data_IF_354875092573
#
_entry.id   IF_354875092573
#
_cell.length_a   1.000
_cell.length_b   1.000
_cell.length_c   1.000
_cell.angle_alpha   90.00
_cell.angle_beta   90.00
_cell.angle_gamma   90.00
#
_symmetry.space_group_name_H-M   'P 1'
#
loop_
_entity.id
_entity.type
_entity.pdbx_description
1 polymer ?
#
# COMPACT_ATOMS: atom_id res chain seq x y z
N UNK A 1 -4.74 -87.30 80.68
CA UNK A 1 -3.99 -85.95 80.72
C UNK A 1 -5.34 -85.24 80.98
N UNK A 2 -5.78 -84.51 82.28
CA UNK A 2 -4.64 -83.41 82.94
C UNK A 2 -4.49 -82.57 81.97
N UNK A 3 -4.56 -80.80 82.28
CA UNK A 3 -4.83 -80.70 83.77
C UNK A 3 -6.25 -79.71 83.54
N UNK A 4 -7.21 -79.36 84.59
CA UNK A 4 -7.17 -78.67 85.85
C UNK A 4 -6.09 -77.35 85.60
N UNK A 5 -7.04 -76.12 86.52
CA UNK A 5 -6.50 -74.75 87.03
C UNK A 5 -7.27 -74.24 86.43
N UNK A 6 -9.01 -73.03 86.72
CA UNK A 6 -8.93 -72.80 87.86
C UNK A 6 -8.41 -71.74 88.82
N UNK A 7 -8.62 -70.55 88.19
CA UNK A 7 -8.52 -69.50 89.00
C UNK A 7 -9.59 -67.77 88.97
N UNK A 8 -10.67 -68.10 89.63
CA UNK A 8 -11.30 -67.13 90.43
C UNK A 8 -10.77 -65.53 89.95
N UNK A 9 -11.59 -64.20 89.70
CA UNK A 9 -12.59 -64.00 90.03
C UNK A 9 -12.62 -62.71 89.89
N UNK A 10 -14.44 -62.14 88.94
CA UNK A 10 -14.48 -60.75 89.51
C UNK A 10 -15.96 -60.87 88.72
N UNK A 11 -16.85 -60.26 90.00
CA UNK A 11 -17.86 -59.38 89.81
C UNK A 11 -19.09 -59.71 89.10
N UNK A 12 -20.31 -59.78 89.51
CA UNK A 12 -21.17 -59.32 88.91
C UNK A 12 -21.44 -57.76 89.18
N UNK A 13 -21.55 -57.13 88.12
CA UNK A 13 -22.32 -55.89 88.03
C UNK A 13 -22.49 -55.19 86.96
N UNK A 14 -24.37 -55.34 87.00
CA UNK A 14 -25.06 -54.20 86.27
C UNK A 14 -24.92 -53.91 84.97
N UNK A 15 -25.77 -55.09 84.57
CA UNK A 15 -25.84 -54.92 82.87
C UNK A 15 -27.21 -54.02 82.63
N UNK A 16 -27.77 -53.69 83.42
CA UNK A 16 -29.23 -53.33 83.02
C UNK A 16 -29.00 -51.56 82.80
N UNK A 17 -27.84 -50.95 83.79
CA UNK A 17 -27.94 -49.32 83.13
C UNK A 17 -27.08 -49.54 81.91
N UNK A 18 -26.76 -49.55 80.44
CA UNK A 18 -26.33 -50.08 79.37
C UNK A 18 -27.76 -50.09 78.64
N UNK A 19 -28.45 -50.78 78.72
CA UNK A 19 -29.61 -50.85 77.87
C UNK A 19 -30.32 -49.27 78.10
N UNK A 20 -30.52 -48.89 79.43
CA UNK A 20 -31.26 -47.73 79.68
C UNK A 20 -30.64 -46.51 79.17
N UNK A 21 -29.32 -46.37 78.92
CA UNK A 21 -28.66 -45.66 78.39
C UNK A 21 -28.22 -45.44 77.00
N UNK A 22 -28.86 -46.74 76.28
CA UNK A 22 -28.84 -47.18 74.74
C UNK A 22 -30.25 -46.30 74.44
N UNK A 23 -31.14 -46.17 75.35
CA UNK A 23 -32.80 -45.64 75.11
C UNK A 23 -32.63 -44.00 75.10
N UNK A 24 -32.30 -43.91 76.35
CA UNK A 24 -31.66 -42.39 76.46
C UNK A 24 -31.30 -41.23 75.49
N UNK A 25 -30.11 -42.54 74.90
CA UNK A 25 -29.44 -41.63 74.05
C UNK A 25 -29.90 -41.87 72.51
N UNK A 26 -31.12 -42.48 71.90
CA UNK A 26 -32.01 -42.87 70.90
C UNK A 26 -33.05 -41.77 71.18
N UNK A 27 -33.64 -41.36 72.78
CA UNK A 27 -34.82 -40.89 72.92
C UNK A 27 -34.22 -38.76 72.61
N UNK A 28 -33.03 -38.78 73.10
CA UNK A 28 -31.80 -37.28 72.89
C UNK A 28 -31.60 -37.70 71.49
N UNK A 29 -31.42 -38.65 70.74
CA UNK A 29 -30.92 -38.20 69.12
C UNK A 29 -32.37 -37.84 68.36
N UNK A 30 -33.59 -38.78 68.87
CA UNK A 30 -35.00 -38.46 68.35
C UNK A 30 -35.34 -36.76 68.36
N UNK A 31 -34.95 -36.39 69.92
CA UNK A 31 -35.39 -34.79 70.36
C UNK A 31 -34.72 -33.56 69.42
N UNK A 32 -33.03 -34.36 69.20
CA UNK A 32 -32.44 -32.99 68.17
C UNK A 32 -32.84 -33.10 66.99
N UNK A 33 -33.46 -33.80 66.37
CA UNK A 33 -34.01 -34.16 64.98
C UNK A 33 -35.39 -32.88 64.51
N UNK A 34 -35.97 -32.25 65.64
CA UNK A 34 -36.53 -30.42 65.32
C UNK A 34 -35.34 -30.29 65.07
N UNK A 35 -34.84 -30.07 64.47
CA UNK A 35 -34.27 -28.99 63.34
C UNK A 35 -35.52 -28.65 62.20
N UNK A 36 -35.85 -27.65 62.07
CA UNK A 36 -37.05 -26.88 61.50
C UNK A 36 -36.23 -27.30 59.91
N UNK A 37 -36.66 -28.30 59.39
CA UNK A 37 -36.57 -28.69 58.00
C UNK A 37 -37.84 -27.78 57.74
N UNK A 38 -37.49 -27.08 56.86
CA UNK A 38 -38.16 -26.09 56.07
C UNK A 38 -39.11 -27.09 55.18
N UNK A 39 -39.93 -27.87 55.61
CA UNK A 39 -41.01 -28.63 54.15
C UNK A 39 -41.40 -27.72 53.96
N UNK A 40 -41.12 -27.22 52.76
CA UNK A 40 -41.53 -26.74 51.40
C UNK A 40 -42.94 -27.37 51.07
N UNK A 41 -43.83 -27.04 50.98
CA UNK A 41 -45.32 -27.64 51.13
C UNK A 41 -45.34 -27.65 49.34
N UNK A 42 -45.43 -29.06 48.87
CA UNK A 42 -45.85 -29.13 47.21
C UNK A 42 -46.34 -28.06 46.25
N UNK A 43 -47.37 -27.26 46.99
CA UNK A 43 -48.02 -26.37 46.56
C UNK A 43 -47.11 -25.09 46.48
N UNK A 44 -45.75 -24.55 46.86
CA UNK A 44 -44.78 -23.85 46.61
C UNK A 44 -43.78 -24.11 45.65
N UNK A 45 -43.82 -25.90 45.44
CA UNK A 45 -42.77 -26.17 44.60
C UNK A 45 -43.38 -25.81 43.22
N UNK A 46 -44.47 -26.10 43.43
CA UNK A 46 -45.73 -25.90 41.98
C UNK A 46 -45.52 -24.71 41.22
N UNK A 47 -45.94 -23.65 42.56
CA UNK A 47 -45.35 -22.40 41.86
C UNK A 47 -44.38 -21.84 41.35
N UNK A 48 -43.26 -22.45 42.08
CA UNK A 48 -41.58 -22.29 41.57
C UNK A 48 -41.36 -22.62 39.97
N UNK A 49 -42.47 -24.18 39.79
CA UNK A 49 -42.09 -24.83 38.65
C UNK A 49 -42.81 -23.89 37.39
N UNK A 50 -44.15 -23.32 37.90
CA UNK A 50 -45.04 -22.66 36.86
C UNK A 50 -43.83 -21.10 36.55
N UNK A 51 -43.11 -20.99 37.14
CA UNK A 51 -42.28 -19.61 37.00
C UNK A 51 -41.58 -20.03 36.27
N UNK A 52 -40.43 -20.92 37.07
CA UNK A 52 -39.58 -20.80 35.60
C UNK A 52 -40.02 -21.49 34.28
N UNK A 53 -41.03 -22.46 34.10
CA UNK A 53 -41.73 -22.80 33.11
C UNK A 53 -42.29 -21.19 31.96
N UNK A 54 -42.41 -20.36 32.80
CA UNK A 54 -42.98 -19.04 32.06
C UNK A 54 -41.84 -18.47 32.08
N UNK A 55 -40.85 -18.55 32.66
CA UNK A 55 -38.78 -17.75 32.33
C UNK A 55 -38.77 -18.76 30.81
N UNK A 56 -38.53 -20.04 30.79
CA UNK A 56 -38.33 -20.44 29.92
C UNK A 56 -38.60 -20.42 28.88
N UNK A 57 -40.17 -20.18 28.65
CA UNK A 57 -40.90 -20.30 27.67
C UNK A 57 -40.70 -18.98 26.79
N UNK A 58 -40.13 -17.30 27.93
CA UNK A 58 -39.88 -16.07 27.51
C UNK A 58 -38.79 -15.81 26.69
N UNK A 59 -37.84 -17.13 27.97
CA UNK A 59 -36.21 -16.84 27.10
C UNK A 59 -36.56 -17.37 25.25
N UNK A 60 -36.86 -18.40 25.46
CA UNK A 60 -37.01 -19.73 24.40
C UNK A 60 -37.29 -18.50 23.38
N UNK A 61 -38.60 -17.35 22.77
CA UNK A 61 -38.79 -16.72 22.48
C UNK A 61 -37.94 -15.83 22.07
N UNK A 62 -37.26 -15.06 22.75
CA UNK A 62 -35.85 -14.30 22.55
C UNK A 62 -34.94 -14.63 21.92
N UNK A 63 -34.25 -16.02 22.16
CA UNK A 63 -33.88 -16.51 21.42
C UNK A 63 -34.26 -17.00 20.15
N UNK A 64 -35.46 -17.26 19.21
CA UNK A 64 -35.72 -17.08 18.21
C UNK A 64 -35.92 -16.16 17.50
N UNK A 65 -36.28 -14.79 18.37
CA UNK A 65 -35.72 -13.87 17.31
C UNK A 65 -34.78 -13.53 17.13
N UNK A 66 -33.24 -13.79 17.95
CA UNK A 66 -32.28 -13.67 18.33
C UNK A 66 -32.00 -14.11 16.78
N UNK A 67 -32.31 -15.65 16.58
CA UNK A 67 -31.56 -16.73 16.08
C UNK A 67 -31.95 -15.69 14.50
N UNK A 68 -33.04 -15.66 14.22
CA UNK A 68 -33.48 -14.82 13.15
C UNK A 68 -33.02 -13.24 12.57
N UNK A 69 -32.78 -12.60 13.67
CA UNK A 69 -31.51 -11.24 13.42
C UNK A 69 -29.98 -11.80 12.79
N UNK A 70 -29.58 -12.70 13.74
CA UNK A 70 -28.30 -13.38 13.11
C UNK A 70 -28.46 -13.76 11.82
N UNK A 71 -29.43 -14.59 11.53
CA UNK A 71 -29.71 -14.87 10.01
C UNK A 71 -29.65 -14.20 9.06
N UNK A 72 -30.57 -12.88 9.01
CA UNK A 72 -30.70 -11.46 8.40
C UNK A 72 -29.03 -10.87 8.99
N UNK A 73 -28.57 -10.74 9.34
CA UNK A 73 -27.53 -9.59 9.86
C UNK A 73 -26.06 -10.43 8.22
N UNK A 74 -26.43 -11.71 8.83
CA UNK A 74 -25.53 -12.39 7.98
C UNK A 74 -25.42 -12.55 6.68
N UNK A 75 -26.93 -12.60 6.12
CA UNK A 75 -27.21 -12.31 4.70
C UNK A 75 -26.70 -10.59 4.23
N UNK A 76 -26.68 -9.67 5.44
CA UNK A 76 -26.64 -7.97 5.09
C UNK A 76 -25.25 -8.15 4.77
N UNK A 77 -24.62 -8.50 5.71
CA UNK A 77 -22.65 -8.59 5.83
C UNK A 77 -22.54 -9.37 4.44
N UNK A 78 -22.74 -10.37 3.73
CA UNK A 78 -22.62 -10.91 2.82
C UNK A 78 -22.54 -9.73 1.67
N UNK A 79 -23.87 -9.77 1.55
CA UNK A 79 -24.05 -8.51 -0.06
C UNK A 79 -23.35 -7.19 0.35
N UNK A 80 -23.16 -6.82 1.61
CA UNK A 80 -21.95 -5.97 1.58
C UNK A 80 -20.44 -6.14 0.77
N UNK A 81 -19.92 -7.30 1.55
CA UNK A 81 -18.61 -7.90 1.63
C UNK A 81 -18.49 -7.88 -0.48
N UNK A 82 -19.69 -8.74 -1.37
CA UNK A 82 -19.79 -8.51 -2.70
C UNK A 82 -19.70 -7.61 -3.18
N UNK A 83 -20.29 -6.43 -3.10
CA UNK A 83 -20.67 -5.50 -3.80
C UNK A 83 -19.72 -4.86 -3.91
N UNK A 84 -18.74 -4.53 -2.41
CA UNK A 84 -17.47 -3.93 -2.19
C UNK A 84 -16.56 -4.24 -3.26
N UNK A 85 -16.37 -5.65 -2.79
CA UNK A 85 -15.11 -5.96 -3.53
C UNK A 85 -15.23 -6.19 -5.07
N UNK A 86 -16.80 -6.06 -5.77
CA UNK A 86 -16.88 -6.05 -7.30
C UNK A 86 -16.49 -4.87 -8.00
N UNK A 87 -17.10 -3.75 -7.18
CA UNK A 87 -16.80 -2.19 -7.36
C UNK A 87 -14.95 -2.02 -7.41
N UNK A 88 -14.49 -2.67 -6.68
CA UNK A 88 -12.96 -2.27 -5.74
C UNK A 88 -11.97 -3.30 -7.60
N UNK A 89 -12.45 -4.14 -7.67
CA UNK A 89 -11.94 -5.08 -9.00
C UNK A 89 -12.59 -4.57 -10.03
N UNK A 90 -13.22 -4.04 -10.43
CA UNK A 90 -13.94 -3.05 -11.97
C UNK A 90 -12.79 -1.96 -11.72
N UNK A 91 -12.46 -1.17 -10.79
CA UNK A 91 -11.75 -0.01 -11.00
C UNK A 91 -10.00 -0.36 -11.51
N UNK A 92 -9.75 -1.70 -10.20
CA UNK A 92 -8.33 -2.15 -10.39
C UNK A 92 -8.13 -2.78 -12.06
N UNK A 93 -9.31 -3.27 -12.73
CA UNK A 93 -8.99 -4.12 -14.28
C UNK A 93 -9.23 -2.72 -14.85
N UNK A 94 -9.49 -1.62 -15.24
CA UNK A 94 -9.70 -0.34 -15.64
C UNK A 94 -8.25 0.17 -15.80
N UNK A 95 -7.70 0.45 -14.27
CA UNK A 95 -6.97 0.79 -14.20
C UNK A 95 -5.33 -0.27 -14.92
N UNK A 96 -5.44 -1.52 -14.74
CA UNK A 96 -4.95 -2.26 -15.48
C UNK A 96 -4.36 -2.14 -16.98
N UNK A 97 -6.07 -2.42 -17.61
CA UNK A 97 -5.99 -2.12 -18.85
C UNK A 97 -5.00 -0.65 -19.75
N UNK A 98 -5.57 0.46 -18.78
CA UNK A 98 -4.96 1.32 -19.56
C UNK A 98 -3.63 1.73 -19.28
N UNK A 99 -2.62 1.21 -17.47
CA UNK A 99 -1.44 0.76 -18.08
C UNK A 99 -0.70 0.01 -19.05
N UNK A 100 -1.26 -1.08 -19.33
CA UNK A 100 -0.91 -2.04 -20.40
C UNK A 100 -0.95 -1.35 -21.92
N UNK A 101 -1.93 -0.61 -22.26
CA UNK A 101 -2.13 0.68 -23.47
C UNK A 101 -0.44 1.09 -23.61
N UNK A 102 -0.47 2.01 -22.08
CA UNK A 102 0.48 3.22 -22.03
C UNK A 102 1.69 2.14 -21.89
N UNK A 103 2.08 1.16 -21.59
CA UNK A 103 3.34 0.16 -21.62
C UNK A 103 3.35 -0.27 -23.34
N UNK A 104 2.29 -0.96 -24.00
CA UNK A 104 2.61 -0.83 -25.86
C UNK A 104 3.02 0.24 -26.12
N UNK A 105 2.18 1.46 -26.03
CA UNK A 105 2.84 2.53 -26.63
C UNK A 105 4.40 3.02 -26.59
N UNK A 106 4.94 2.77 -24.92
CA UNK A 106 5.98 3.13 -24.37
C UNK A 106 7.27 2.10 -25.13
N UNK A 107 6.53 0.80 -25.52
CA UNK A 107 7.44 -0.08 -26.05
C UNK A 107 7.82 -0.10 -27.43
N UNK A 108 6.60 0.40 -28.22
CA UNK A 108 6.75 1.36 -29.49
C UNK A 108 7.44 2.01 -29.86
N UNK A 109 7.90 3.41 -28.84
CA UNK A 109 8.71 4.31 -28.79
C UNK A 109 9.80 3.93 -28.64
N UNK A 110 10.27 2.74 -28.02
CA UNK A 110 11.60 2.68 -28.01
C UNK A 110 12.13 1.64 -28.41
N UNK A 111 11.33 1.01 -29.66
CA UNK A 111 11.89 0.48 -30.65
C UNK A 111 12.13 1.29 -31.78
N UNK A 112 11.27 2.43 -32.17
CA UNK A 112 11.77 3.46 -32.93
C UNK A 112 12.65 4.07 -32.54
N UNK A 113 13.26 4.66 -31.25
CA UNK A 113 14.05 4.86 -30.83
C UNK A 113 15.61 4.37 -31.25
N UNK A 114 15.51 2.90 -30.96
CA UNK A 114 16.39 1.74 -30.98
C UNK A 114 17.22 1.95 -32.44
N UNK A 115 16.15 1.98 -32.99
CA UNK A 115 15.84 2.05 -34.42
C UNK A 115 16.60 3.28 -35.03
N UNK A 116 16.54 4.69 -34.66
CA UNK A 116 17.09 6.10 -34.74
C UNK A 116 18.44 5.76 -34.47
N UNK A 117 18.53 5.30 -33.03
CA UNK A 117 20.14 5.06 -32.23
C UNK A 117 21.04 4.17 -32.86
N UNK A 118 20.68 3.37 -33.79
CA UNK A 118 21.70 2.68 -34.58
C UNK A 118 22.45 3.16 -35.66
N UNK A 119 20.95 3.64 -36.54
CA UNK A 119 21.38 4.55 -37.29
C UNK A 119 22.71 5.21 -37.30
N UNK A 120 21.88 6.63 -36.32
CA UNK A 120 23.14 7.66 -35.77
C UNK A 120 24.20 6.91 -35.26
N UNK A 121 24.49 5.80 -34.56
CA UNK A 121 25.77 5.07 -34.59
C UNK A 121 26.46 4.80 -35.22
N UNK A 122 25.75 4.03 -36.41
CA UNK A 122 26.26 3.41 -37.73
C UNK A 122 26.90 4.60 -38.45
N UNK A 123 26.34 6.30 -38.35
CA UNK A 123 26.58 6.96 -39.30
C UNK A 123 27.87 7.90 -38.13
N UNK A 124 27.67 7.51 -36.87
CA UNK A 124 29.21 8.67 -36.31
C UNK A 124 30.00 7.49 -36.02
N UNK A 125 30.35 6.12 -36.82
CA UNK A 125 31.37 5.40 -36.74
C UNK A 125 31.64 6.01 -38.03
N UNK A 126 31.24 5.66 -39.12
CA UNK A 126 31.47 6.28 -40.39
C UNK A 126 32.55 7.69 -40.57
N UNK A 127 31.68 8.78 -39.54
CA UNK A 127 32.33 10.04 -39.45
C UNK A 127 33.60 10.03 -38.39
N UNK A 128 33.54 9.44 -37.25
CA UNK A 128 34.93 8.90 -36.69
C UNK A 128 35.78 8.18 -37.65
N UNK A 129 35.86 7.08 -38.34
CA UNK A 129 36.47 6.50 -39.65
C UNK A 129 37.08 7.96 -40.61
N UNK A 130 36.23 8.43 -41.03
CA UNK A 130 36.91 9.85 -41.85
C UNK A 130 37.44 10.75 -41.57
N UNK A 131 36.97 10.80 -40.12
CA UNK A 131 38.36 11.97 -39.16
C UNK A 131 39.34 11.63 -38.56
N UNK A 132 39.06 10.58 -38.49
CA UNK A 132 40.33 9.79 -38.09
C UNK A 132 41.39 9.48 -39.23
N UNK A 133 41.03 8.99 -40.89
CA UNK A 133 41.90 9.18 -41.65
C UNK A 133 42.50 10.25 -41.93
N UNK A 134 41.64 11.85 -41.63
CA UNK A 134 42.28 12.58 -42.15
C UNK A 134 43.08 13.06 -40.65
N UNK A 135 43.15 12.63 -39.55
CA UNK A 135 44.67 12.85 -38.76
C UNK A 135 45.85 12.40 -39.30
N UNK A 136 45.65 11.21 -39.95
CA UNK A 136 46.77 10.57 -40.37
C UNK A 136 47.33 11.36 -41.18
N UNK A 137 46.75 11.93 -42.15
CA UNK A 137 46.96 13.01 -43.32
C UNK A 137 47.74 14.20 -42.89
N UNK A 138 47.44 14.64 -41.36
CA UNK A 138 48.45 15.96 -41.18
C UNK A 138 49.60 15.13 -40.44
N UNK A 139 49.77 14.24 -40.05
CA UNK A 139 50.71 14.09 -38.88
C UNK A 139 51.71 12.97 -39.43
N UNK A 140 52.37 13.54 -40.94
CA UNK A 140 53.20 13.38 -41.96
C UNK A 140 54.63 13.24 -40.83
N UNK A 141 54.81 14.00 -39.78
CA UNK A 141 55.94 14.70 -39.11
C UNK A 141 56.96 13.03 -38.71
N UNK A 142 56.62 12.25 -38.88
CA UNK A 142 57.35 10.76 -38.79
C UNK A 142 57.37 10.14 -40.18
N UNK A 143 57.16 10.50 -41.14
CA UNK A 143 57.71 9.83 -42.47
C UNK A 143 58.68 11.23 -43.11
N UNK A 144 59.36 12.06 -42.53
CA UNK A 144 60.13 12.83 -42.71
C UNK A 144 59.69 14.37 -43.52
N UNK A 145 58.40 14.37 -43.66
CA UNK A 145 58.04 16.01 -43.92
C UNK A 145 57.89 17.03 -42.93
N UNK A 146 58.57 18.27 -43.32
CA UNK A 146 58.23 19.56 -42.78
C UNK A 146 56.45 19.58 -41.82
N UNK A 147 56.12 19.47 -40.71
CA UNK A 147 55.24 19.74 -40.19
C UNK A 147 54.42 21.29 -40.68
N UNK A 148 52.93 20.70 -41.30
CA UNK A 148 52.34 21.23 -42.30
C UNK A 148 52.00 23.12 -41.05
N UNK A 149 53.05 23.69 -40.67
CA UNK A 149 51.95 25.15 -39.59
C UNK A 149 50.67 25.96 -40.03
N UNK A 150 50.29 25.43 -41.43
CA UNK A 150 49.33 26.22 -41.91
C UNK A 150 47.78 25.68 -42.67
N UNK A 151 46.89 25.15 -41.60
CA UNK A 151 45.72 25.32 -42.20
C UNK A 151 44.98 26.21 -40.79
N UNK A 152 45.04 27.72 -40.28
CA UNK A 152 44.10 28.34 -39.64
C UNK A 152 43.35 28.03 -39.46
N UNK A 153 42.66 27.71 -40.46
CA UNK A 153 40.95 27.07 -40.36
C UNK A 153 40.71 25.89 -39.61
N UNK A 154 41.54 25.04 -39.54
CA UNK A 154 41.92 23.58 -38.43
C UNK A 154 41.87 23.95 -37.12
N UNK A 155 43.44 25.11 -36.87
CA UNK A 155 43.29 25.41 -35.99
C UNK A 155 42.39 26.06 -34.84
N UNK A 156 41.64 26.85 -35.14
CA UNK A 156 40.01 27.87 -34.68
C UNK A 156 38.92 26.68 -34.69
N UNK A 157 38.99 25.43 -35.39
CA UNK A 157 38.05 24.36 -34.92
C UNK A 157 38.53 23.89 -33.52
N UNK A 158 39.63 23.22 -33.68
CA UNK A 158 40.43 22.02 -32.36
C UNK A 158 40.34 23.39 -31.11
N UNK A 159 40.54 24.16 -30.78
CA UNK A 159 40.70 25.50 -29.97
C UNK A 159 39.24 25.73 -29.68
N UNK A 160 38.03 25.57 -30.70
CA UNK A 160 36.64 25.55 -30.37
C UNK A 160 35.90 24.57 -30.06
N UNK A 161 36.41 23.61 -30.46
CA UNK A 161 35.79 22.02 -29.83
C UNK A 161 36.47 21.87 -28.48
N UNK A 162 37.87 22.91 -27.89
CA UNK A 162 37.86 22.40 -26.70
C UNK A 162 37.76 23.46 -25.78
N UNK A 163 37.05 24.12 -26.30
CA UNK A 163 36.56 25.47 -25.48
C UNK A 163 35.42 25.24 -24.74
N UNK A 164 34.63 24.28 -25.88
CA UNK A 164 33.08 23.64 -25.63
C UNK A 164 33.56 22.52 -24.53
N UNK A 165 34.09 21.78 -24.54
CA UNK A 165 34.39 20.64 -23.89
C UNK A 165 35.07 21.03 -22.62
N UNK A 166 36.31 22.15 -22.39
CA UNK A 166 36.12 23.00 -20.92
C UNK A 166 34.69 23.76 -20.40
N UNK A 167 33.78 24.49 -21.35
CA UNK A 167 32.40 24.82 -20.78
C UNK A 167 31.31 23.48 -20.40
N UNK A 168 31.54 22.70 -20.85
CA UNK A 168 30.55 21.94 -20.37
C UNK A 168 31.29 20.70 -18.95
N UNK A 169 32.57 20.87 -18.59
CA UNK A 169 32.79 20.53 -17.46
C UNK A 169 32.85 21.62 -16.39
N UNK A 170 32.75 22.98 -17.05
CA UNK A 170 32.49 23.95 -16.36
C UNK A 170 31.08 24.45 -15.95
N UNK A 171 30.07 24.21 -16.67
CA UNK A 171 28.85 24.28 -16.67
C UNK A 171 28.00 22.80 -15.81
N UNK A 172 29.26 21.81 -15.68
CA UNK A 172 28.55 20.89 -14.65
C UNK A 172 28.98 21.41 -12.97
N UNK A 173 30.10 22.46 -12.96
CA UNK A 173 30.30 23.20 -11.70
C UNK A 173 29.69 24.59 -11.47
N UNK A 174 29.28 25.18 -12.05
CA UNK A 174 28.44 26.49 -12.20
C UNK A 174 27.16 26.10 -11.78
N UNK A 175 27.08 25.55 -10.47
CA UNK A 175 25.30 25.65 -9.56
C UNK A 175 26.07 26.74 -9.25
N UNK A 176 25.04 27.72 -9.28
CA UNK A 176 24.37 28.92 -9.19
C UNK A 176 25.32 30.12 -8.84
N UNK A 177 25.68 31.02 -9.69
CA UNK A 177 25.78 32.57 -9.89
C UNK A 177 23.94 32.87 -10.59
N UNK A 178 23.32 33.10 -10.04
CA UNK A 178 21.99 33.46 -10.61
C UNK A 178 22.29 34.79 -10.99
N UNK A 179 22.77 34.89 -12.32
CA UNK A 179 22.66 35.64 -13.41
C UNK A 179 20.91 37.07 -12.99
N UNK A 180 20.79 37.68 -12.14
CA UNK A 180 19.43 38.28 -12.14
C UNK A 180 19.02 38.76 -13.33
N UNK A 181 18.98 37.91 -14.57
CA UNK A 181 18.02 37.68 -15.54
C UNK A 181 16.72 38.18 -15.62
N UNK A 182 16.05 39.15 -15.92
CA UNK A 182 15.15 39.94 -15.58
C UNK A 182 14.67 39.88 -16.98
N UNK A 183 13.27 39.62 -17.55
CA UNK A 183 12.63 39.21 -18.79
C UNK A 183 12.24 40.90 -19.53
N UNK A 184 12.49 41.49 -20.64
CA UNK A 184 12.02 42.79 -21.04
C UNK A 184 10.65 42.62 -21.13
N UNK A 185 10.12 41.56 -21.67
CA UNK A 185 8.49 41.34 -21.45
C UNK A 185 7.46 41.81 -20.58
N UNK A 186 8.30 40.49 -19.37
CA UNK A 186 7.06 40.56 -18.00
C UNK A 186 8.00 41.84 -16.82
N UNK A 187 9.15 41.82 -17.01
CA UNK A 187 9.84 42.60 -15.65
C UNK A 187 10.33 41.50 -14.37
N UNK A 188 9.84 40.45 -14.72
CA UNK A 188 10.19 39.15 -13.89
C UNK A 188 11.74 38.68 -13.89
N UNK A 189 12.14 38.65 -12.62
CA UNK A 189 13.46 37.78 -12.39
C UNK A 189 13.22 36.59 -12.94
N UNK A 190 14.39 35.68 -13.63
CA UNK A 190 14.57 33.96 -13.86
C UNK A 190 14.33 33.53 -15.20
N UNK A 191 14.08 34.44 -16.07
CA UNK A 191 13.53 34.02 -17.43
C UNK A 191 13.91 35.31 -18.75
N UNK A 192 14.43 35.29 -19.71
CA UNK A 192 14.54 35.86 -20.99
C UNK A 192 12.95 35.97 -21.60
N UNK A 193 13.13 37.30 -22.16
CA UNK A 193 11.76 37.64 -23.15
C UNK A 193 12.02 36.85 -23.87
N UNK A 194 12.52 35.48 -24.23
CA UNK A 194 11.93 34.18 -25.50
C UNK A 194 11.44 33.12 -24.71
N UNK A 195 11.78 32.92 -23.37
CA UNK A 195 10.91 31.87 -22.55
C UNK A 195 9.81 32.14 -21.71
N UNK A 196 9.64 33.96 -21.93
CA UNK A 196 8.25 34.35 -21.15
C UNK A 196 7.05 34.21 -21.62
N UNK A 197 6.44 33.45 -20.61
CA UNK A 197 5.07 32.74 -21.05
C UNK A 197 4.11 33.94 -21.39
N UNK A 198 4.53 34.80 -20.66
CA UNK A 198 2.88 36.07 -21.25
C UNK A 198 3.56 36.67 -23.14
N UNK A 199 4.71 36.55 -23.04
CA UNK A 199 4.96 37.14 -24.41
C UNK A 199 4.55 35.92 -25.90
N UNK A 200 4.63 34.72 -25.29
CA UNK A 200 4.05 33.35 -26.28
C UNK A 200 2.48 33.60 -26.08
N UNK A 201 2.38 33.15 -25.13
CA UNK A 201 0.91 33.72 -24.95
C UNK A 201 0.40 34.69 -25.56
N UNK A 202 0.63 35.50 -25.97
CA UNK A 202 0.28 37.22 -26.35
C UNK A 202 0.43 37.10 -28.15
N UNK A 203 1.60 36.20 -28.35
CA UNK A 203 2.23 35.76 -29.91
C UNK A 203 0.96 34.78 -30.24
N UNK A 204 0.33 33.23 -29.61
CA UNK A 204 -0.15 32.96 -29.69
C UNK A 204 -2.11 33.50 -30.10
N UNK A 205 -2.56 34.08 -29.36
CA UNK A 205 -3.60 34.93 -29.64
C UNK A 205 -3.92 35.67 -30.86
N UNK A 206 -2.48 36.58 -31.39
CA UNK A 206 -2.08 37.22 -32.42
C UNK A 206 -1.95 36.64 -33.25
N UNK A 207 -1.36 35.35 -33.51
CA UNK A 207 -1.74 33.71 -34.67
C UNK A 207 -2.74 33.48 -34.65
N UNK A 208 -3.91 33.12 -33.64
CA UNK A 208 -5.19 32.51 -33.60
C UNK A 208 -6.65 33.90 -34.14
N UNK A 209 -5.98 35.44 -34.17
CA UNK A 209 -6.71 36.11 -34.74
C UNK A 209 -6.50 36.44 -36.24
N UNK A 210 -5.44 36.08 -36.86
CA UNK A 210 -4.83 36.40 -38.03
C UNK A 210 -5.61 35.60 -38.97
N UNK A 211 -6.60 35.76 -39.79
CA UNK A 211 -6.93 35.35 -40.55
C UNK A 211 -5.83 35.33 -42.15
N UNK A 212 -5.70 33.95 -42.46
CA UNK A 212 -4.97 34.03 -44.02
C UNK A 212 -5.32 34.79 -45.21
N UNK A 213 -4.54 35.67 -45.81
CA UNK A 213 -5.67 36.81 -46.33
C UNK A 213 -5.89 35.60 -47.95
N UNK A 214 -5.48 34.60 -48.31
CA UNK A 214 -5.68 34.16 -49.17
C UNK A 214 -7.30 32.87 -49.31
N UNK A 215 -7.30 32.54 -47.80
CA UNK A 215 -7.57 31.37 -47.70
C UNK A 215 -9.24 31.68 -46.16
N UNK A 216 -8.88 33.17 -46.21
CA UNK A 216 -9.76 33.78 -44.95
C UNK A 216 -10.02 32.59 -43.82
N UNK A 217 -9.26 31.40 -43.18
CA UNK A 217 -9.01 31.12 -42.44
C UNK A 217 -8.13 31.25 -40.78
N UNK A 218 -8.50 31.45 -39.85
CA UNK A 218 -7.67 31.60 -38.91
C UNK A 218 -6.60 30.93 -38.37
N UNK A 219 -5.52 30.88 -37.64
CA UNK A 219 -4.53 30.26 -37.47
C UNK A 219 -3.27 29.87 -37.91
N UNK A 220 -3.24 30.42 -39.45
CA UNK A 220 -1.95 30.22 -40.13
C UNK A 220 -1.44 31.57 -41.08
N UNK A 221 -0.16 31.55 -41.17
CA UNK A 221 -0.17 32.70 -42.23
C UNK A 221 0.81 31.99 -43.24
N UNK A 222 0.08 32.32 -45.00
CA UNK A 222 1.21 31.67 -46.05
C UNK A 222 2.47 31.81 -45.99
N UNK A 223 3.37 30.85 -45.68
CA UNK A 223 4.51 30.81 -45.91
C UNK A 223 4.97 30.88 -47.44
N UNK A 224 5.44 31.77 -47.76
CA UNK A 224 6.21 31.62 -49.59
C UNK A 224 7.00 30.58 -49.38
#
# INVERSE_FOLDING_TARGET
MIAIWDDSDESRSDEDSNEEVAQIALMALKEEEEKEEDEVTYGELVLIVEKYSSMIASLKKKVKTLVNENEELKSINLAKEDNSNEIEVDLLENEVAYLEKENRNLKEEIDALKKTFSKFSNSSEKLENLLGMQRYVFDKAELGYEEMNNVKLYQTFFERKERIEKEKVEKVQIKKKIVKISCDYCGKIGHTSFICFHKKHAMFKKNMNNSCNFCGKYGHTFSS
#
